data_IF_765764567730
#
_entry.id   IF_765764567730
#
_cell.length_a   1.000
_cell.length_b   1.000
_cell.length_c   1.000
_cell.angle_alpha   90.00
_cell.angle_beta   90.00
_cell.angle_gamma   90.00
#
_symmetry.space_group_name_H-M   'P 1'
#
loop_
_entity.id
_entity.type
_entity.pdbx_description
1 polymer ?
#
# COMPACT_ATOMS: atom_id res chain seq x y z
N UNK A 1 -8.09 -16.40 10.50
CA UNK A 1 -7.59 -16.69 9.45
C UNK A 1 -8.23 -18.43 8.94
N UNK A 2 -7.13 -19.28 9.91
CA UNK A 2 -7.68 -20.73 9.40
C UNK A 2 -9.33 -21.33 9.48
N UNK A 3 -10.17 -20.31 9.46
CA UNK A 3 -11.26 -20.53 9.90
C UNK A 3 -12.01 -20.06 8.91
N UNK A 4 -11.58 -19.04 7.93
CA UNK A 4 -12.22 -18.39 6.91
C UNK A 4 -11.83 -19.08 5.60
N UNK A 5 -13.37 -19.92 5.02
CA UNK A 5 -13.50 -20.56 4.46
C UNK A 5 -13.24 -20.39 2.78
N UNK A 6 -12.52 -19.15 2.35
CA UNK A 6 -11.52 -18.95 1.15
C UNK A 6 -10.64 -19.38 1.49
N UNK A 7 -10.02 -18.86 2.24
CA UNK A 7 -8.29 -19.69 3.21
C UNK A 7 -7.97 -21.14 3.10
N UNK A 8 -9.14 -21.80 3.78
CA UNK A 8 -9.28 -23.17 4.06
C UNK A 8 -9.16 -24.04 2.04
N UNK A 9 -10.49 -23.60 1.42
CA UNK A 9 -10.74 -23.88 -0.19
C UNK A 9 -9.49 -23.67 -0.95
N UNK A 10 -8.96 -22.61 -1.11
CA UNK A 10 -8.10 -21.43 -2.08
C UNK A 10 -6.71 -21.72 -1.76
N UNK A 11 -6.55 -21.73 -0.57
CA UNK A 11 -4.44 -20.87 0.14
C UNK A 11 -4.39 -22.17 0.99
N UNK A 12 -4.91 -22.59 1.36
CA UNK A 12 -4.50 -23.67 2.70
C UNK A 12 -3.67 -24.75 1.71
N UNK A 13 -4.31 -25.64 0.25
CA UNK A 13 -3.85 -26.29 -0.36
C UNK A 13 -2.80 -26.18 -0.75
N UNK A 14 -2.13 -24.87 -1.14
CA UNK A 14 -1.17 -24.50 -1.54
C UNK A 14 -0.10 -24.05 -0.97
N UNK A 15 -0.07 -23.73 0.10
CA UNK A 15 0.70 -23.28 1.20
C UNK A 15 2.31 -23.91 0.99
N UNK A 16 2.36 -25.14 0.95
CA UNK A 16 3.19 -25.77 1.02
C UNK A 16 4.53 -25.87 0.10
N UNK A 17 3.51 -25.58 -1.05
CA UNK A 17 4.35 -24.70 -2.03
C UNK A 17 4.79 -23.52 -2.02
N UNK A 18 4.74 -22.06 -1.29
CA UNK A 18 5.07 -21.31 -1.11
C UNK A 18 6.43 -21.00 -0.97
N UNK A 19 7.19 -21.13 -1.50
CA UNK A 19 8.10 -20.46 -1.22
C UNK A 19 8.96 -19.84 0.63
N UNK A 20 9.91 -20.55 0.81
CA UNK A 20 10.17 -19.94 2.22
C UNK A 20 9.46 -19.74 3.28
N UNK A 21 8.59 -20.45 3.76
CA UNK A 21 7.74 -20.46 4.72
C UNK A 21 7.98 -19.84 5.77
N UNK A 22 9.25 -20.50 6.59
CA UNK A 22 10.10 -19.74 7.58
C UNK A 22 10.23 -18.66 7.64
N UNK A 23 10.67 -18.10 6.54
CA UNK A 23 11.16 -16.53 6.99
C UNK A 23 9.61 -15.54 6.56
N UNK A 24 8.56 -16.42 6.21
CA UNK A 24 7.60 -15.62 6.06
C UNK A 24 6.70 -14.67 6.94
N UNK A 25 6.77 -13.56 7.30
CA UNK A 25 6.18 -12.79 8.20
C UNK A 25 4.80 -12.06 8.25
N UNK A 26 3.77 -12.89 8.87
CA UNK A 26 2.46 -12.41 8.73
C UNK A 26 2.50 -11.15 9.30
N UNK A 27 1.37 -10.19 8.26
CA UNK A 27 1.28 -9.07 8.95
C UNK A 27 -0.33 -8.68 8.41
N UNK A 28 -1.06 -8.62 9.78
CA UNK A 28 -2.35 -8.33 9.68
C UNK A 28 -2.43 -6.42 9.34
N UNK A 29 -3.42 -5.84 9.68
CA UNK A 29 -3.48 -4.46 9.60
C UNK A 29 -4.43 -3.76 9.34
N UNK A 30 -5.02 -3.10 10.17
CA UNK A 30 -6.20 -2.00 9.91
C UNK A 30 -5.89 -0.73 9.31
N UNK A 31 -6.29 -0.39 8.20
CA UNK A 31 -6.22 0.51 7.29
C UNK A 31 -6.89 1.78 7.70
N UNK A 32 -6.10 2.87 8.02
CA UNK A 32 -6.25 4.59 7.95
C UNK A 32 -6.29 5.09 6.31
N UNK A 33 -7.27 5.22 5.94
CA UNK A 33 -7.83 5.73 4.29
C UNK A 33 -7.25 7.25 4.35
N UNK A 34 -6.39 7.56 3.80
CA UNK A 34 -6.18 9.51 4.08
C UNK A 34 -6.86 9.29 2.72
N UNK A 35 -6.24 8.85 1.85
CA UNK A 35 -7.03 9.61 0.14
C UNK A 35 -7.43 8.17 -0.59
N UNK A 36 -8.40 8.26 -1.45
CA UNK A 36 -8.99 7.24 -2.13
C UNK A 36 -10.08 7.86 -3.50
N UNK A 37 -9.36 7.94 -4.18
CA UNK A 37 -9.80 8.44 -5.69
C UNK A 37 -9.27 9.75 -5.49
N UNK A 38 -9.31 10.62 -6.73
CA UNK A 38 -9.06 12.46 -7.11
C UNK A 38 -10.06 12.39 -6.75
N UNK A 39 -9.40 13.77 -5.97
CA UNK A 39 -10.59 14.97 -5.46
C UNK A 39 -11.74 15.49 -6.68
N UNK A 40 -12.89 15.63 -6.40
CA UNK A 40 -13.55 16.48 -7.28
C UNK A 40 -13.75 18.09 -7.34
N UNK A 41 -12.42 18.35 -6.83
CA UNK A 41 -12.42 20.00 -7.08
C UNK A 41 -12.19 20.64 -7.99
N UNK A 42 -12.59 20.25 -9.50
CA UNK A 42 -12.11 20.69 -10.38
C UNK A 42 -11.35 20.42 -12.01
N UNK A 43 -10.58 19.71 -11.62
CA UNK A 43 -9.33 19.35 -12.26
C UNK A 43 -9.24 17.81 -12.64
N UNK A 44 -10.04 16.82 -12.26
CA UNK A 44 -10.00 15.78 -12.10
C UNK A 44 -10.49 14.60 -13.21
N UNK A 45 -9.98 14.19 -14.38
CA UNK A 45 -10.94 13.16 -15.42
C UNK A 45 -11.90 12.17 -15.09
N UNK A 46 -13.25 12.46 -15.54
CA UNK A 46 -14.41 11.54 -14.77
C UNK A 46 -14.02 10.64 -14.39
N UNK A 47 -12.92 9.67 -15.54
CA UNK A 47 -12.53 8.04 -14.86
C UNK A 47 -11.98 7.68 -14.09
N UNK A 48 -11.29 8.85 -13.53
CA UNK A 48 -10.42 8.98 -11.89
C UNK A 48 -11.30 8.46 -10.71
N UNK A 49 -12.40 9.68 -10.86
CA UNK A 49 -13.66 9.62 -10.10
C UNK A 49 -14.24 8.32 -9.78
N UNK A 50 -14.15 7.36 -10.45
CA UNK A 50 -14.91 5.84 -10.47
C UNK A 50 -13.53 4.95 -9.99
N UNK A 51 -12.82 5.39 -10.05
CA UNK A 51 -11.50 3.99 -9.87
C UNK A 51 -11.56 3.74 -8.72
N UNK A 52 -11.76 2.19 -8.87
CA UNK A 52 -11.76 1.08 -8.04
C UNK A 52 -10.99 -0.08 -8.40
N UNK A 53 -10.09 -0.22 -7.37
CA UNK A 53 -8.88 -1.46 -7.76
C UNK A 53 -8.94 -2.70 -8.52
N UNK A 54 -10.74 -2.90 -7.76
CA UNK A 54 -10.88 -4.34 -8.50
C UNK A 54 -11.86 -4.23 -9.63
N UNK A 55 -11.75 -3.00 -10.28
CA UNK A 55 -12.73 -2.69 -11.48
C UNK A 55 -11.27 -2.25 -12.97
N UNK A 56 -9.88 -2.46 -12.63
CA UNK A 56 -8.99 -2.17 -13.38
C UNK A 56 -8.20 -3.24 -13.69
N UNK A 57 -8.05 -3.55 -15.06
CA UNK A 57 -7.11 -4.78 -15.35
C UNK A 57 -5.39 -4.21 -15.19
N UNK A 58 -4.84 -3.14 -14.55
CA UNK A 58 -3.82 -2.96 -13.94
C UNK A 58 -3.59 -1.96 -13.02
N UNK A 59 -2.96 -2.56 -11.65
CA UNK A 59 -2.72 -1.29 -10.81
C UNK A 59 -1.30 -1.00 -10.09
N UNK A 60 -0.74 0.28 -10.02
CA UNK A 60 0.80 -0.21 -9.23
C UNK A 60 0.47 0.48 -8.22
N UNK A 61 1.39 0.17 -7.06
CA UNK A 61 1.06 -0.02 -5.52
C UNK A 61 2.40 0.30 -5.02
N UNK A 62 3.10 1.09 -4.64
CA UNK A 62 3.97 1.29 -3.77
C UNK A 62 3.82 0.85 -1.99
N UNK A 63 4.61 -0.06 -1.79
CA UNK A 63 4.57 -1.01 -0.44
C UNK A 63 5.89 -0.33 0.31
N UNK A 64 5.83 0.33 1.78
CA UNK A 64 6.66 0.11 2.45
C UNK A 64 6.34 -0.12 3.54
N UNK A 65 6.71 -0.89 4.00
CA UNK A 65 6.56 -1.74 5.46
C UNK A 65 7.89 -1.45 6.46
N UNK A 66 7.92 -0.73 7.65
CA UNK A 66 8.52 0.03 8.42
C UNK A 66 8.73 -1.10 9.44
N UNK A 67 9.96 -1.06 9.77
CA UNK A 67 10.77 -2.09 10.18
C UNK A 67 10.13 -1.40 12.40
N UNK A 68 10.32 -2.50 12.91
CA UNK A 68 10.46 -1.79 14.28
C UNK A 68 11.73 -0.76 15.06
N UNK A 69 12.56 -1.17 14.38
CA UNK A 69 13.62 -0.42 14.61
C UNK A 69 13.62 0.99 13.62
N UNK A 70 12.73 1.02 12.82
CA UNK A 70 12.77 2.38 12.16
C UNK A 70 12.15 3.51 12.65
N UNK A 71 11.78 4.59 11.91
CA UNK A 71 11.43 6.25 11.99
C UNK A 71 9.98 5.71 13.06
N UNK A 72 9.89 6.06 14.44
CA UNK A 72 8.12 6.02 14.60
C UNK A 72 7.51 7.07 14.28
N UNK A 73 7.76 7.96 13.77
CA UNK A 73 7.39 9.47 12.99
C UNK A 73 7.34 9.49 11.30
N UNK A 74 7.15 7.46 11.07
CA UNK A 74 7.15 7.21 9.92
C UNK A 74 5.94 7.88 9.11
N UNK A 75 4.36 7.65 10.16
CA UNK A 75 3.25 8.76 9.53
C UNK A 75 2.76 9.60 10.24
N UNK A 76 2.24 10.86 9.77
CA UNK A 76 2.40 11.92 10.39
C UNK A 76 1.20 13.05 9.11
N UNK A 77 0.73 13.93 9.67
CA UNK A 77 -0.74 14.78 8.47
C UNK A 77 -0.03 14.76 7.64
N UNK A 78 1.19 15.20 7.23
CA UNK A 78 1.24 15.60 5.67
C UNK A 78 1.50 14.40 4.31
N UNK A 79 1.18 13.52 5.78
CA UNK A 79 1.33 12.34 3.89
C UNK A 79 -0.03 12.44 3.04
N UNK A 80 -1.21 13.29 3.46
CA UNK A 80 -1.97 13.52 2.50
C UNK A 80 -1.40 14.31 1.78
N UNK A 81 -1.28 15.06 1.88
CA UNK A 81 -0.32 15.81 1.18
C UNK A 81 1.03 15.60 0.34
N UNK A 82 1.84 14.50 0.44
CA UNK A 82 2.81 13.96 0.30
C UNK A 82 2.37 12.71 -0.94
N UNK A 83 0.77 12.45 -0.91
CA UNK A 83 0.30 11.41 -1.94
C UNK A 83 -0.21 12.45 -3.28
N UNK A 84 -0.54 13.35 -2.94
CA UNK A 84 -1.37 14.27 -3.44
C UNK A 84 0.28 14.60 -4.41
N UNK A 85 1.06 15.23 -3.81
CA UNK A 85 2.62 15.86 -4.58
C UNK A 85 2.64 14.66 -5.42
N UNK A 86 2.90 13.26 -5.39
CA UNK A 86 2.89 11.92 -6.06
C UNK A 86 1.80 11.51 -6.78
N UNK A 87 0.57 12.27 -6.76
CA UNK A 87 -0.57 12.19 -7.91
C UNK A 87 -1.46 10.77 -7.32
N UNK A 88 -0.75 10.28 -6.06
CA UNK A 88 -1.81 9.31 -6.30
C UNK A 88 -3.20 9.29 -5.73
N UNK A 89 -3.75 8.26 -6.36
CA UNK A 89 -5.30 8.29 -6.54
C UNK A 89 -5.44 7.86 -5.34
N UNK A 90 -4.82 7.09 -4.05
CA UNK A 90 -5.39 5.93 -3.08
C UNK A 90 -3.81 6.05 -2.40
N UNK A 91 -4.02 6.46 -1.10
CA UNK A 91 -2.83 6.33 -0.01
C UNK A 91 -3.69 6.18 1.36
N UNK A 92 -2.75 4.93 2.21
CA UNK A 92 -2.86 4.40 2.84
C UNK A 92 -1.93 4.14 4.18
N UNK A 93 -2.40 4.16 4.86
CA UNK A 93 -1.34 3.85 6.42
C UNK A 93 -2.08 2.78 7.13
N UNK A 94 -1.01 1.62 7.09
CA UNK A 94 -1.76 0.39 7.58
C UNK A 94 -1.07 0.21 9.09
N UNK A 95 -1.90 0.18 9.97
CA UNK A 95 -1.69 0.32 11.42
C UNK A 95 -1.42 -1.44 11.71
N UNK A 96 -0.68 -1.70 13.07
CA UNK A 96 -0.93 -3.57 13.42
C UNK A 96 -1.87 -3.76 13.58
N UNK A 97 -2.71 -4.74 13.65
CA UNK A 97 -3.83 -5.38 14.27
C UNK A 97 -3.65 -5.28 15.34
N UNK A 98 -4.09 -4.72 16.41
CA UNK A 98 -4.02 -4.88 17.90
C UNK A 98 -4.25 -6.57 18.54
N UNK A 99 -5.76 -6.53 17.78
CA UNK A 99 -6.61 -8.17 17.39
C UNK A 99 -5.67 -9.34 17.23
N UNK A 100 -4.94 -9.31 16.16
CA UNK A 100 -4.15 -10.32 15.53
C UNK A 100 -2.74 -10.35 16.23
N UNK A 101 -1.90 -8.80 16.56
CA UNK A 101 -0.84 -9.41 17.00
C UNK A 101 0.02 -8.78 18.16
N UNK A 102 -1.42 -8.25 19.07
CA UNK A 102 -1.06 -7.64 20.65
C UNK A 102 0.03 -6.82 20.34
N UNK A 103 0.95 -6.76 21.01
CA UNK A 103 2.37 -6.31 21.39
C UNK A 103 3.36 -6.53 20.56
N UNK A 104 3.66 -7.82 19.38
CA UNK A 104 4.43 -8.63 18.64
C UNK A 104 4.32 -8.67 17.27
N UNK A 105 3.62 -7.60 17.32
CA UNK A 105 3.59 -6.88 15.39
C UNK A 105 4.97 -6.72 14.78
N UNK A 106 4.90 -7.16 13.88
CA UNK A 106 6.26 -7.55 12.95
C UNK A 106 7.03 -5.99 12.11
N UNK A 107 6.30 -5.15 12.25
CA UNK A 107 6.42 -3.95 11.76
C UNK A 107 5.92 -2.76 12.30
N UNK A 108 6.39 -1.49 12.55
CA UNK A 108 5.69 -0.74 13.07
C UNK A 108 4.37 -0.24 12.24
N UNK A 109 4.40 -0.66 10.95
CA UNK A 109 3.36 -0.27 9.89
C UNK A 109 3.47 0.01 8.84
N UNK A 110 2.54 0.04 7.95
CA UNK A 110 2.95 -0.53 6.23
C UNK A 110 2.10 1.16 5.66
N UNK A 111 2.86 1.41 4.54
CA UNK A 111 2.65 2.44 3.87
C UNK A 111 1.88 2.43 2.41
N UNK A 112 1.40 3.05 2.04
CA UNK A 112 0.53 1.93 0.58
C UNK A 112 -0.09 2.90 -0.34
N UNK A 113 0.59 3.68 -1.47
CA UNK A 113 0.53 4.67 -2.34
C UNK A 113 0.10 3.59 -4.05
N UNK A 114 -0.80 4.23 -4.37
CA UNK A 114 -1.45 3.78 -5.48
C UNK A 114 -1.66 4.30 -6.87
N UNK A 115 -1.09 4.07 -7.92
CA UNK A 115 -1.61 4.54 -9.26
C UNK A 115 -2.22 3.61 -10.44
N UNK A 116 -2.69 4.08 -11.54
CA UNK A 116 -3.49 3.17 -12.66
C UNK A 116 -2.35 2.79 -13.19
N UNK A 117 -1.31 3.82 -14.01
CA UNK A 117 0.38 2.90 -14.74
C UNK A 117 1.15 3.21 -14.32
N UNK A 118 2.02 2.52 -14.69
CA UNK A 118 3.93 3.24 -14.19
C UNK A 118 4.08 4.32 -14.68
N UNK A 119 3.54 4.73 -16.07
CA UNK A 119 3.53 6.21 -16.28
C UNK A 119 3.51 7.16 -15.61
N UNK A 120 2.04 6.62 -14.82
CA UNK A 120 1.42 7.94 -14.07
C UNK A 120 2.10 8.26 -12.87
N UNK A 121 2.61 6.87 -11.95
CA UNK A 121 3.53 7.23 -11.31
C UNK A 121 4.84 7.59 -11.45
N UNK A 122 5.59 7.41 -12.50
CA UNK A 122 6.91 8.23 -12.87
C UNK A 122 6.52 9.88 -13.39
N UNK A 123 5.05 9.76 -13.74
CA UNK A 123 4.89 11.37 -13.62
C UNK A 123 4.82 11.88 -12.66
N UNK A 124 4.07 11.39 -11.74
CA UNK A 124 3.58 11.96 -10.45
C UNK A 124 5.58 12.05 -9.51
N UNK A 125 5.90 10.91 -9.58
CA UNK A 125 7.27 11.73 -9.37
C UNK A 125 8.16 12.83 -10.00
N UNK A 126 7.94 12.65 -11.36
CA UNK A 126 8.98 14.00 -12.09
C UNK A 126 8.40 15.54 -11.56
N UNK A 127 6.70 15.11 -11.73
CA UNK A 127 6.21 16.31 -10.95
C UNK A 127 6.21 17.19 -9.78
N UNK A 128 6.91 16.14 -8.79
CA UNK A 128 6.89 16.61 -7.44
C UNK A 128 8.72 16.10 -7.01
N UNK A 129 9.47 16.65 -7.54
CA UNK A 129 10.88 15.96 -7.55
C UNK A 129 11.37 16.13 -5.76
N UNK A 130 11.69 15.02 -5.73
CA UNK A 130 12.42 15.09 -3.91
C UNK A 130 11.00 14.00 -3.05
N UNK A 131 9.75 13.95 -3.62
CA UNK A 131 8.32 14.02 -2.92
C UNK A 131 8.58 12.54 -2.59
N UNK A 132 9.34 11.13 -3.46
CA UNK A 132 9.34 9.89 -3.24
C UNK A 132 10.47 10.14 -2.16
N UNK A 133 11.65 10.57 -2.23
CA UNK A 133 12.73 10.32 -1.32
C UNK A 133 12.40 10.69 -0.31
N UNK A 134 11.28 12.10 -0.13
CA UNK A 134 11.32 12.13 1.28
C UNK A 134 10.70 11.01 2.21
N UNK A 135 9.24 10.49 1.34
CA UNK A 135 8.69 9.85 1.42
C UNK A 135 9.12 8.69 2.17
N UNK A 136 10.38 7.88 1.10
CA UNK A 136 11.31 6.74 1.48
C UNK A 136 11.83 6.97 2.38
N UNK A 137 13.01 7.99 2.70
CA UNK A 137 13.75 8.86 4.15
C UNK A 137 12.99 8.51 4.88
N UNK A 138 11.81 8.99 5.26
CA UNK A 138 11.30 9.64 6.94
C UNK A 138 10.90 8.02 6.92
N UNK A 139 10.72 7.02 6.75
CA UNK A 139 11.08 5.77 7.43
C UNK A 139 11.68 5.26 7.88
N UNK A 140 13.01 6.21 7.92
CA UNK A 140 14.32 5.65 8.46
C UNK A 140 14.82 3.77 8.14
N UNK A 141 14.29 2.83 8.68
CA UNK A 141 14.52 1.20 7.90
C UNK A 141 13.49 0.63 7.56
N UNK A 142 13.05 0.54 5.82
CA UNK A 142 11.61 0.17 5.60
C UNK A 142 12.01 -0.72 4.52
N UNK A 143 11.14 -2.06 3.96
CA UNK A 143 10.97 -2.12 2.80
C UNK A 143 9.98 -1.82 2.21
N UNK A 144 10.73 -0.87 1.26
CA UNK A 144 9.83 -0.64 -0.13
C UNK A 144 9.84 -1.29 -1.39
N UNK A 145 8.96 -1.41 -1.94
CA UNK A 145 8.61 -2.10 -3.04
C UNK A 145 7.70 -1.55 -4.08
N UNK A 146 8.19 -1.21 -5.41
CA UNK A 146 6.81 -0.91 -6.25
C UNK A 146 6.37 -2.02 -6.92
N UNK A 147 5.22 -2.46 -6.70
CA UNK A 147 4.38 -3.87 -7.75
C UNK A 147 3.26 -3.30 -8.70
N UNK A 148 3.42 -3.96 -9.83
CA UNK A 148 1.99 -3.98 -10.69
C UNK A 148 1.19 -5.67 -10.50
N UNK A 149 0.02 -5.19 -10.19
CA UNK A 149 -0.67 -5.70 -10.26
C UNK A 149 -1.37 -6.20 -11.42
N UNK A 150 -1.80 -7.13 -12.38
CA UNK A 150 -2.64 -7.35 -13.33
C UNK A 150 -3.72 -8.58 -13.08
N UNK A 151 -4.75 -8.09 -13.28
CA UNK A 151 -5.97 -8.36 -13.33
C UNK A 151 -7.07 -8.74 -14.28
N UNK A 152 -7.56 -10.31 -14.98
CA UNK A 152 -8.67 -10.68 -15.60
C UNK A 152 -9.42 -10.08 -15.51
N UNK A 153 -10.14 -9.09 -16.09
CA UNK A 153 -11.52 -8.61 -15.75
C UNK A 153 -12.90 -9.54 -16.68
N UNK A 154 -13.59 -10.07 -16.63
CA UNK A 154 -14.98 -10.70 -17.00
C UNK A 154 -15.52 -9.93 -17.49
#
# INVERSE_FOLDING_TARGET
>A
MLRDPQYVDKVAPNEPSFQDLPRNRFFSTEEEVLASRPRTDGEGHPADVQWNVLDRPTSVQLLQFVHLDGNAGWAGEEDTELGHRLRAFRHVRNRPSTEVHGADAPFLGARQLWWPTVSAFEEGVRAAPGALAELVDRAGHAITMLAVSERFLR
#
